data_IF_286597274960
#
_entry.id   IF_286597274960
#
_cell.length_a   1.000
_cell.length_b   1.000
_cell.length_c   1.000
_cell.angle_alpha   90.00
_cell.angle_beta   90.00
_cell.angle_gamma   90.00
#
_symmetry.space_group_name_H-M   'P 1'
#
loop_
_entity.id
_entity.type
_entity.pdbx_description
1 polymer ?
#
# COMPACT_ATOMS: atom_id res chain seq x y z
N UNK A 1 -11.14 5.15 14.33
CA UNK A 1 -9.71 6.04 13.77
C UNK A 1 -10.14 7.31 13.68
N UNK A 2 -9.50 8.36 14.06
CA UNK A 2 -10.04 10.07 13.51
C UNK A 2 -9.59 9.50 11.68
N UNK A 3 -10.39 10.56 11.19
CA UNK A 3 -10.07 11.36 9.57
C UNK A 3 -8.90 11.51 9.59
N UNK A 4 -7.59 11.74 8.56
CA UNK A 4 -6.29 12.18 8.65
C UNK A 4 -7.24 13.87 8.42
N UNK A 5 -6.08 14.98 8.86
CA UNK A 5 -6.83 16.12 8.61
C UNK A 5 -5.69 17.18 7.55
N UNK A 6 -4.17 16.52 7.21
CA UNK A 6 -3.29 16.20 6.02
C UNK A 6 -3.22 15.12 5.36
N UNK A 7 -2.68 15.64 4.08
CA UNK A 7 -2.00 14.70 2.83
C UNK A 7 -0.88 14.04 3.76
N UNK A 8 -0.90 12.75 3.64
CA UNK A 8 0.09 11.50 4.49
C UNK A 8 -0.02 11.34 5.14
N UNK A 9 -1.14 11.35 6.30
CA UNK A 9 -1.05 11.32 7.79
C UNK A 9 -1.63 9.40 7.54
N UNK A 10 -2.69 9.32 6.57
CA UNK A 10 -2.76 8.05 6.56
C UNK A 10 -3.18 7.63 5.38
N UNK A 11 -2.07 6.53 5.03
CA UNK A 11 -1.90 6.00 3.64
C UNK A 11 -2.24 4.47 3.83
N UNK A 12 -3.29 4.19 2.69
CA UNK A 12 -3.61 2.36 2.72
C UNK A 12 -2.94 2.06 1.59
N UNK A 13 -2.02 0.72 2.16
CA UNK A 13 -1.42 0.12 1.20
C UNK A 13 -1.83 -1.08 0.67
N UNK A 14 -3.22 -1.65 -0.15
CA UNK A 14 -3.78 -2.35 -0.23
C UNK A 14 -3.05 -3.23 -1.47
N UNK A 15 -2.27 -5.05 -0.79
CA UNK A 15 -2.48 -6.23 -2.00
C UNK A 15 -3.29 -7.01 -2.22
N UNK A 16 -3.77 -7.28 -3.36
CA UNK A 16 -5.04 -8.26 -4.10
C UNK A 16 -3.79 -9.51 -4.20
N UNK A 17 -4.41 -10.63 -4.40
CA UNK A 17 -3.58 -12.00 -5.21
C UNK A 17 -4.87 -11.94 -6.09
N UNK A 18 -4.88 -12.05 -7.33
CA UNK A 18 -5.68 -12.39 -8.64
C UNK A 18 -5.11 -13.48 -9.36
N UNK A 19 -5.82 -14.66 -9.62
CA UNK A 19 -5.44 -15.56 -10.56
C UNK A 19 -5.44 -15.18 -12.12
N UNK A 20 -4.44 -15.12 -12.72
CA UNK A 20 -5.06 -14.88 -14.06
C UNK A 20 -4.46 -16.08 -15.13
N UNK A 21 -5.22 -16.33 -16.27
CA UNK A 21 -5.02 -17.70 -17.38
C UNK A 21 -3.57 -17.99 -17.76
N UNK A 22 -3.24 -16.73 -17.67
CA UNK A 22 -1.76 -16.86 -18.38
C UNK A 22 -0.34 -16.85 -17.93
N UNK A 23 -0.95 -15.46 -16.72
CA UNK A 23 0.91 -15.55 -16.28
C UNK A 23 0.55 -16.04 -14.53
N UNK A 24 -0.12 -16.50 -14.39
CA UNK A 24 -0.88 -17.42 -13.07
C UNK A 24 -1.31 -16.32 -12.18
N UNK A 25 -0.38 -16.41 -10.77
CA UNK A 25 -1.05 -15.51 -9.37
C UNK A 25 -0.17 -14.09 -9.64
N UNK A 26 -1.13 -13.55 -9.85
CA UNK A 26 -0.67 -11.81 -10.08
C UNK A 26 -0.86 -11.23 -8.70
N UNK A 27 0.13 -10.08 -8.06
CA UNK A 27 -0.36 -9.25 -7.38
C UNK A 27 -0.75 -7.81 -7.94
N UNK A 28 -2.20 -7.04 -7.18
CA UNK A 28 -2.50 -6.14 -7.26
C UNK A 28 -2.21 -5.03 -6.77
N UNK A 29 -1.52 -3.84 -6.55
CA UNK A 29 -0.83 -3.33 -5.55
C UNK A 29 -1.55 -2.09 -5.60
N UNK A 30 -2.01 -1.13 -4.79
CA UNK A 30 -2.95 0.11 -4.50
C UNK A 30 -2.60 0.78 -3.18
N UNK A 31 -1.82 2.53 -3.38
CA UNK A 31 -1.50 3.30 -2.15
C UNK A 31 -2.63 4.23 -2.17
N UNK A 32 -3.23 4.69 -2.00
CA UNK A 32 -4.27 5.50 -1.58
C UNK A 32 -3.92 6.67 -0.51
N UNK A 33 -3.62 7.72 -0.05
CA UNK A 33 -3.53 8.75 0.46
C UNK A 33 -5.15 9.07 0.95
N UNK A 34 -5.42 8.56 2.15
CA UNK A 34 -6.92 8.89 2.74
C UNK A 34 -7.34 10.11 2.84
N UNK A 35 -6.54 11.18 2.91
CA UNK A 35 -7.22 12.65 2.87
C UNK A 35 -7.51 13.12 1.17
N UNK A 36 -6.53 12.91 0.49
CA UNK A 36 -7.29 13.51 -0.82
C UNK A 36 -8.08 12.40 -1.43
N UNK A 37 -7.88 11.02 -1.20
CA UNK A 37 -7.98 9.73 -2.16
C UNK A 37 -7.55 10.10 -3.09
N UNK A 38 -6.00 10.49 -3.33
CA UNK A 38 -5.33 10.26 -4.19
C UNK A 38 -4.20 8.73 -4.58
N UNK A 39 -3.94 8.25 -5.37
CA UNK A 39 -3.72 6.72 -5.88
C UNK A 39 -2.10 7.32 -5.46
N UNK A 40 -1.36 7.02 -4.80
CA UNK A 40 0.18 7.59 -4.50
C UNK A 40 1.29 6.70 -5.26
N UNK A 41 0.55 5.62 -5.64
CA UNK A 41 0.97 4.11 -6.70
C UNK A 41 0.04 3.10 -6.32
N UNK A 42 0.51 2.44 -7.59
CA UNK A 42 -0.48 1.24 -8.31
C UNK A 42 0.36 0.58 -8.84
N UNK A 43 0.48 -0.88 -8.63
CA UNK A 43 1.17 -1.74 -9.94
C UNK A 43 0.21 -3.01 -9.82
N UNK A 44 0.81 -3.66 -10.95
CA UNK A 44 0.82 -5.05 -11.31
C UNK A 44 1.62 -5.95 -11.52
N UNK A 45 2.12 -7.04 -10.46
CA UNK A 45 3.24 -7.40 -10.48
C UNK A 45 2.93 -9.42 -10.32
N UNK A 46 4.00 -9.96 -11.00
CA UNK A 46 4.00 -11.64 -10.34
C UNK A 46 3.86 -11.81 -9.67
N UNK A 47 3.11 -12.50 -8.46
CA UNK A 47 3.24 -12.98 -7.06
C UNK A 47 4.54 -13.54 -6.70
N UNK A 48 5.28 -13.21 -5.83
CA UNK A 48 6.66 -12.94 -5.62
C UNK A 48 6.34 -14.52 -5.13
N UNK A 49 7.49 -15.34 -5.58
CA UNK A 49 8.10 -16.60 -5.28
C UNK A 49 8.86 -16.89 -3.97
N UNK A 50 9.53 -15.74 -3.55
CA UNK A 50 10.77 -15.56 -2.98
C UNK A 50 10.97 -14.51 -2.21
N UNK A 51 11.16 -14.35 -0.65
CA UNK A 51 10.66 -13.08 0.41
C UNK A 51 11.82 -12.22 -0.46
N UNK A 52 12.92 -11.86 -1.15
CA UNK A 52 13.56 -10.86 -1.81
C UNK A 52 12.55 -10.65 -2.66
N UNK A 53 12.01 -11.21 -3.67
CA UNK A 53 11.17 -10.94 -4.78
C UNK A 53 10.00 -9.95 -4.02
N UNK A 54 9.41 -10.46 -3.28
CA UNK A 54 8.77 -9.45 -2.39
C UNK A 54 8.81 -8.31 -1.72
N UNK A 55 10.61 -7.96 -1.11
CA UNK A 55 10.94 -7.06 -0.95
C UNK A 55 10.94 -5.91 -1.78
N UNK A 56 11.96 -6.76 -3.20
CA UNK A 56 11.62 -5.91 -4.41
C UNK A 56 10.36 -5.45 -4.77
N UNK A 57 9.53 -5.51 -5.12
CA UNK A 57 8.39 -5.07 -5.20
C UNK A 57 7.60 -3.83 -4.04
N UNK A 58 7.84 -4.23 -2.61
CA UNK A 58 7.68 -3.62 -1.66
C UNK A 58 8.47 -2.38 -1.10
N UNK A 59 9.85 -2.73 -1.58
CA UNK A 59 10.92 -1.16 -1.74
C UNK A 59 10.32 -0.46 -3.37
N UNK A 60 9.77 -0.74 -4.34
CA UNK A 60 9.75 -0.07 -5.10
C UNK A 60 8.18 1.23 -5.07
N UNK A 61 7.22 0.25 -3.96
CA UNK A 61 5.93 1.15 -3.29
C UNK A 61 6.66 2.07 -2.80
N UNK A 62 7.42 1.80 -1.60
CA UNK A 62 7.67 2.66 -0.46
C UNK A 62 8.72 3.99 -1.17
N UNK A 63 9.37 3.54 -1.80
CA UNK A 63 10.25 4.45 -2.77
C UNK A 63 9.53 5.46 -3.54
N UNK A 64 8.14 5.15 -4.14
CA UNK A 64 7.46 6.07 -4.82
C UNK A 64 6.87 6.24 -3.99
N UNK A 65 6.26 6.08 -3.05
CA UNK A 65 5.42 6.89 -1.75
C UNK A 65 6.47 8.03 -1.64
N UNK A 66 7.34 7.78 -1.02
CA UNK A 66 8.47 8.80 -0.40
C UNK A 66 9.05 9.82 -1.38
N UNK A 67 9.03 9.25 -2.48
CA UNK A 67 9.64 10.50 -3.67
C UNK A 67 8.20 11.28 -3.98
N UNK A 68 7.14 11.03 -3.08
CA UNK A 68 5.68 12.50 -3.46
C UNK A 68 5.32 12.67 -2.19
N UNK A 69 6.84 12.80 -1.02
CA UNK A 69 6.38 13.60 0.26
C UNK A 69 6.68 14.83 0.20
N UNK A 70 5.82 15.60 0.68
CA UNK A 70 6.83 17.23 0.94
C UNK A 70 6.35 17.46 2.57
N UNK A 71 7.35 18.11 3.26
CA UNK A 71 7.49 18.35 4.30
C UNK A 71 6.87 19.34 4.67
N UNK A 72 6.50 20.42 3.65
CA UNK A 72 5.90 21.42 4.21
C UNK A 72 4.10 21.54 3.97
N UNK A 73 3.96 20.26 3.23
CA UNK A 73 2.60 20.48 3.42
C UNK A 73 2.10 19.02 4.15
N UNK A 74 2.53 17.90 4.07
CA UNK A 74 2.13 16.72 4.65
C UNK A 74 2.24 16.30 6.14
N UNK A 75 1.67 15.41 6.94
CA UNK A 75 2.05 15.03 8.54
C UNK A 75 3.01 14.88 8.30
N UNK A 76 4.03 15.25 9.75
CA UNK A 76 4.87 14.83 10.08
C UNK A 76 5.11 13.46 10.69
N UNK A 77 4.10 12.66 10.56
CA UNK A 77 4.08 11.09 11.13
C UNK A 77 2.58 10.89 9.87
N UNK A 78 3.31 9.68 9.38
CA UNK A 78 2.55 8.93 8.51
C UNK A 78 2.35 7.46 8.76
N UNK A 79 0.99 6.93 8.93
CA UNK A 79 0.36 6.00 9.23
C UNK A 79 0.28 4.56 7.91
N UNK A 80 0.94 3.93 7.64
CA UNK A 80 0.40 3.13 6.92
C UNK A 80 -0.39 1.78 7.48
N UNK A 81 -1.67 1.97 6.86
CA UNK A 81 -2.22 0.78 7.04
C UNK A 81 -2.10 -0.02 5.79
N UNK A 82 -2.24 -1.92 5.96
CA UNK A 82 -1.78 -2.70 5.17
C UNK A 82 -2.65 -3.99 5.28
N UNK A 83 -3.18 -4.61 3.91
CA UNK A 83 -3.72 -6.20 4.55
C UNK A 83 -2.51 -6.80 4.49
N UNK A 84 -1.00 -7.06 4.33
CA UNK A 84 0.07 -7.59 4.15
C UNK A 84 -0.30 -8.45 5.92
N UNK A 85 0.66 -9.49 5.68
CA UNK A 85 0.36 -10.72 6.82
C UNK A 85 1.30 -9.92 7.90
N UNK A 86 1.15 -10.08 9.03
CA UNK A 86 2.18 -10.14 10.24
C UNK A 86 3.67 -10.80 10.05
N UNK A 87 3.86 -11.35 9.51
CA UNK A 87 4.90 -11.99 9.40
C UNK A 87 6.10 -11.29 8.20
N UNK A 88 5.29 -10.29 7.57
CA UNK A 88 6.35 -9.41 6.70
C UNK A 88 6.48 -7.96 7.27
N UNK A 89 6.04 -7.81 8.22
CA UNK A 89 6.62 -6.91 9.37
C UNK A 89 8.40 -6.20 9.30
N UNK A 90 8.83 -7.41 9.65
CA UNK A 90 10.18 -7.23 9.49
C UNK A 90 10.99 -7.06 8.49
N UNK A 91 10.06 -7.28 7.15
CA UNK A 91 10.70 -6.83 6.09
C UNK A 91 10.10 -5.24 5.51
N UNK A 92 9.15 -4.78 6.40
CA UNK A 92 8.45 -3.57 5.70
C UNK A 92 9.12 -2.80 7.11
N UNK A 93 9.57 -2.68 8.14
CA UNK A 93 10.26 -2.09 8.93
C UNK A 93 11.37 -1.57 8.69
N UNK A 94 12.03 -2.60 7.67
CA UNK A 94 13.59 -1.76 7.05
C UNK A 94 13.07 -0.79 5.90
N UNK A 95 11.96 -0.59 5.61
CA UNK A 95 11.74 0.03 4.42
C UNK A 95 10.90 1.84 4.70
N UNK A 96 10.61 1.73 6.70
CA UNK A 96 9.90 2.70 6.65
C UNK A 96 10.99 3.11 7.46
N UNK A 97 10.98 4.88 7.71
CA UNK A 97 11.26 5.90 8.11
C UNK A 97 11.07 5.81 9.93
N UNK A 98 11.98 6.54 10.38
CA UNK A 98 11.65 6.62 11.99
C UNK A 98 10.00 7.45 12.36
N UNK A 99 9.69 8.48 11.49
CA UNK A 99 8.55 8.60 11.95
C UNK A 99 7.15 8.10 11.33
N UNK A 100 7.24 7.18 10.36
CA UNK A 100 6.48 6.39 9.61
C UNK A 100 5.84 5.30 11.07
N UNK A 101 4.65 4.59 10.43
CA UNK A 101 4.25 3.37 11.39
C UNK A 101 3.52 2.46 10.33
N UNK A 102 3.33 1.46 10.48
CA UNK A 102 2.58 0.02 10.09
C UNK A 102 1.63 -0.39 10.88
N UNK A 103 0.27 -0.54 10.36
CA UNK A 103 -0.29 -0.87 11.16
C UNK A 103 -1.23 -1.86 10.12
N UNK A 104 -1.14 -3.47 10.67
CA UNK A 104 -1.84 -4.42 10.43
C UNK A 104 -3.50 -4.66 10.28
N UNK A 105 -4.31 -3.64 9.48
CA UNK A 105 -5.84 -3.50 9.85
C UNK A 105 -6.28 -4.29 7.62
N UNK A 106 -6.52 -5.59 7.80
CA UNK A 106 -6.83 -6.27 6.42
C UNK A 106 -8.74 -5.52 6.61
N UNK A 107 -9.34 -5.73 7.26
CA UNK A 107 -10.69 -4.67 6.90
C UNK A 107 -10.85 -3.26 6.95
N UNK A 108 -10.28 -3.00 7.78
CA UNK A 108 -10.13 -1.49 7.73
C UNK A 108 -9.47 -0.80 6.17
N UNK A 109 -8.39 -1.90 5.85
CA UNK A 109 -7.48 -1.76 4.66
C UNK A 109 -8.66 -1.40 3.26
N UNK A 110 -9.22 -3.40 3.18
CA UNK A 110 -9.93 -3.32 2.41
C UNK A 110 -11.57 -2.33 2.05
N UNK A 111 -11.59 -1.90 3.19
CA UNK A 111 -13.02 -1.05 3.85
C UNK A 111 -12.98 0.32 3.20
N UNK A 112 -11.74 0.93 2.95
CA UNK A 112 -10.90 2.22 2.59
C UNK A 112 -10.84 2.14 0.88
N UNK A 113 -10.25 1.10 0.72
CA UNK A 113 -10.02 0.87 -0.32
C UNK A 113 -10.75 0.15 -1.70
N UNK A 114 -12.55 -0.29 -1.27
CA UNK A 114 -13.21 -0.88 -1.55
C UNK A 114 -13.29 -0.36 -3.37
N UNK A 115 -13.61 1.08 -3.03
CA UNK A 115 -14.07 1.81 -4.23
C UNK A 115 -12.58 1.58 -5.19
N UNK A 116 -11.60 1.33 -5.56
CA UNK A 116 -10.56 0.75 -6.03
C UNK A 116 -10.62 -0.41 -7.15
N UNK A 117 -11.07 -1.45 -5.58
CA UNK A 117 -11.16 -2.46 -6.19
C UNK A 117 -12.12 -2.74 -7.19
N UNK A 118 -13.41 -1.89 -6.80
CA UNK A 118 -14.71 -2.00 -8.30
C UNK A 118 -14.29 -1.66 -9.38
N UNK A 119 -13.96 -0.50 -9.47
CA UNK A 119 -13.14 0.51 -10.45
C UNK A 119 -12.40 -0.34 -11.38
N UNK A 120 -11.31 -1.31 -10.64
CA UNK A 120 -10.65 -2.57 -11.31
C UNK A 120 -11.37 -3.23 -11.93
N UNK A 121 -12.10 -4.26 -11.25
CA UNK A 121 -12.97 -5.48 -11.69
C UNK A 121 -14.05 -5.04 -13.10
N UNK A 122 -14.40 -3.77 -12.76
CA UNK A 122 -14.86 -3.41 -13.82
C UNK A 122 -14.50 -3.08 -15.12
N UNK A 123 -13.10 -2.81 -15.00
CA UNK A 123 -12.41 -3.07 -16.40
C UNK A 123 -11.58 -4.11 -16.64
N UNK A 124 -11.73 -5.21 -15.96
CA UNK A 124 -11.44 -6.35 -16.70
C UNK A 124 -12.64 -7.25 -17.13
#
# INVERSE_FOLDING_TARGET
MKEPVLPFEHIYILVSLMETKVDGDIWVIFCLDSYSDYILYHDVAKSPKTDEEMKIILEKCFYEINENYDPDNHSEITTFFTNLPDFVVDMISGLITPNQKIVFDEELTLKKTRHLMKLFKDKM
#
